data_IF_111221030219
#
_entry.id   IF_111221030219
#
_cell.length_a   1.000
_cell.length_b   1.000
_cell.length_c   1.000
_cell.angle_alpha   90.00
_cell.angle_beta   90.00
_cell.angle_gamma   90.00
#
_symmetry.space_group_name_H-M   'P 1'
#
loop_
_entity.id
_entity.type
_entity.pdbx_description
1 polymer ?
#
# COMPACT_ATOMS: atom_id res chain seq x y z
N UNK A 1 10.99 17.82 -8.39
CA UNK A 1 10.61 17.73 -7.08
C UNK A 1 11.38 18.62 -6.09
N UNK A 2 10.29 19.23 -5.59
CA UNK A 2 10.60 20.15 -4.66
C UNK A 2 11.21 19.71 -2.89
N UNK A 3 12.39 19.89 -2.33
CA UNK A 3 12.07 18.73 -1.12
C UNK A 3 11.65 19.54 0.46
N UNK A 4 11.46 19.39 1.28
CA UNK A 4 11.20 20.17 2.27
C UNK A 4 12.14 19.06 3.31
N UNK A 5 12.93 20.04 4.33
CA UNK A 5 13.51 19.40 5.46
C UNK A 5 12.56 19.06 6.52
N UNK A 6 12.61 18.27 7.28
CA UNK A 6 11.70 17.56 8.36
C UNK A 6 13.30 17.64 9.30
N UNK A 7 12.93 18.16 10.94
CA UNK A 7 13.59 17.39 11.63
C UNK A 7 12.68 16.27 12.94
N UNK A 8 13.45 15.04 12.94
CA UNK A 8 12.94 14.10 13.74
C UNK A 8 13.83 13.85 14.95
N UNK A 9 12.97 13.79 15.90
CA UNK A 9 13.24 13.51 17.62
C UNK A 9 13.27 11.98 17.66
N UNK A 10 14.32 11.41 17.34
CA UNK A 10 14.26 9.76 17.75
C UNK A 10 15.38 9.01 19.19
N UNK A 11 14.67 8.26 19.72
CA UNK A 11 15.57 7.72 20.49
C UNK A 11 17.01 7.41 20.21
N UNK A 12 18.25 7.63 21.21
CA UNK A 12 19.29 7.31 20.45
C UNK A 12 19.86 6.15 20.12
N UNK A 13 19.24 5.10 20.93
CA UNK A 13 19.34 3.91 20.28
C UNK A 13 18.67 3.01 19.23
N UNK A 14 17.24 3.84 18.29
CA UNK A 14 16.88 3.48 17.56
C UNK A 14 17.70 4.18 16.21
N UNK A 15 18.22 5.30 16.77
CA UNK A 15 19.10 6.06 15.68
C UNK A 15 20.62 5.37 15.42
N UNK A 16 21.15 4.75 16.19
CA UNK A 16 22.30 3.79 16.19
C UNK A 16 21.97 2.69 15.32
N UNK A 17 20.45 2.04 15.74
CA UNK A 17 20.42 0.47 14.90
C UNK A 17 19.60 1.09 13.39
N UNK A 18 19.20 2.19 12.97
CA UNK A 18 19.23 2.77 11.96
C UNK A 18 20.44 3.31 10.89
N UNK A 19 21.36 3.92 11.80
CA UNK A 19 22.71 4.13 11.01
C UNK A 19 23.12 2.27 10.62
N UNK A 20 23.33 1.37 11.49
CA UNK A 20 23.55 0.30 10.92
C UNK A 20 23.44 -0.33 9.91
N UNK A 21 21.72 -0.30 9.51
CA UNK A 21 21.25 -0.64 8.93
C UNK A 21 21.17 -0.11 7.81
N UNK A 22 21.57 1.42 7.39
CA UNK A 22 21.69 2.20 6.47
C UNK A 22 23.02 2.04 5.92
N UNK A 23 24.30 1.48 6.71
CA UNK A 23 25.53 0.87 6.41
C UNK A 23 25.29 -0.01 5.49
N UNK A 24 24.63 -1.34 6.33
CA UNK A 24 24.77 -2.91 5.66
C UNK A 24 24.13 -2.83 4.36
N UNK A 25 22.86 -1.74 3.64
CA UNK A 25 21.78 -1.61 2.64
C UNK A 25 23.04 -0.15 1.91
N UNK A 26 24.01 -0.09 1.93
CA UNK A 26 25.13 0.79 1.56
C UNK A 26 23.97 2.09 0.85
N UNK A 27 23.14 2.84 2.37
CA UNK A 27 22.17 3.91 1.47
C UNK A 27 22.71 4.86 2.81
N UNK A 28 22.17 5.79 3.00
CA UNK A 28 22.24 6.94 3.81
C UNK A 28 21.33 6.79 4.62
N UNK A 29 21.14 7.71 5.84
CA UNK A 29 20.12 7.47 6.80
C UNK A 29 19.27 8.25 6.45
N UNK A 30 19.28 8.86 6.17
CA UNK A 30 18.14 9.92 5.09
C UNK A 30 17.30 9.47 4.12
N UNK A 31 18.27 8.67 3.20
CA UNK A 31 17.97 7.98 2.13
C UNK A 31 17.02 6.66 2.79
N UNK A 32 17.48 5.85 3.71
CA UNK A 32 16.68 4.75 4.51
C UNK A 32 15.30 5.67 4.89
N UNK A 33 15.32 6.48 5.77
CA UNK A 33 14.33 7.19 5.94
C UNK A 33 13.04 7.60 4.54
N UNK A 34 13.52 8.18 4.01
CA UNK A 34 12.76 8.86 2.61
C UNK A 34 12.18 7.68 1.68
N UNK A 35 12.93 6.54 1.66
CA UNK A 35 12.30 5.71 1.27
C UNK A 35 11.02 4.85 2.30
N UNK A 36 11.29 4.64 3.69
CA UNK A 36 10.35 3.97 4.41
C UNK A 36 9.11 5.02 4.19
N UNK A 37 9.35 6.48 4.04
CA UNK A 37 8.06 7.41 4.21
C UNK A 37 7.40 6.92 2.40
N UNK A 38 8.09 6.79 1.21
CA UNK A 38 7.91 6.58 0.28
C UNK A 38 6.83 5.42 -0.15
N UNK A 39 7.51 4.51 0.65
CA UNK A 39 6.80 3.10 0.83
C UNK A 39 5.66 2.52 1.68
N UNK A 40 5.39 3.68 2.84
CA UNK A 40 4.60 3.97 3.52
C UNK A 40 3.30 4.81 2.80
N UNK A 41 3.47 5.71 1.84
CA UNK A 41 2.63 6.46 0.98
C UNK A 41 2.10 5.73 0.18
N UNK A 42 2.84 5.56 -0.68
CA UNK A 42 2.81 4.22 -1.81
C UNK A 42 1.41 2.94 -1.29
N UNK A 43 1.63 2.35 -0.48
CA UNK A 43 1.11 1.49 0.07
C UNK A 43 -0.06 2.00 0.10
N UNK A 44 -0.40 3.26 0.77
CA UNK A 44 -1.30 3.66 1.38
C UNK A 44 -2.68 3.98 0.35
N UNK A 45 -1.66 5.14 -0.79
CA UNK A 45 -2.11 5.10 -1.87
C UNK A 45 -2.94 4.34 -2.98
N UNK A 46 -2.17 2.91 -2.73
CA UNK A 46 -2.41 1.66 -3.72
C UNK A 46 -3.67 1.04 -2.82
N UNK A 47 -4.20 1.08 -2.10
CA UNK A 47 -5.19 0.10 -1.43
C UNK A 47 -6.23 1.17 -1.13
N UNK A 48 -6.04 2.58 -0.91
CA UNK A 48 -7.41 3.70 -1.54
C UNK A 48 -7.61 3.63 -3.24
N UNK A 49 -6.72 3.46 -3.87
CA UNK A 49 -7.29 3.47 -5.48
C UNK A 49 -7.75 2.28 -5.46
N UNK A 50 -7.69 1.05 -5.14
CA UNK A 50 -8.05 -0.35 -5.50
C UNK A 50 -9.43 -0.53 -4.58
N UNK A 51 -9.55 0.01 -3.29
CA UNK A 51 -11.21 0.49 -3.21
C UNK A 51 -11.81 1.09 -3.78
N UNK A 52 -11.16 2.23 -4.13
CA UNK A 52 -12.36 3.31 -4.55
C UNK A 52 -12.43 2.27 -6.46
N UNK A 53 -11.70 1.95 -7.13
CA UNK A 53 -11.76 1.23 -8.06
C UNK A 53 -12.86 0.01 -7.86
N UNK A 54 -13.00 -0.49 -7.29
CA UNK A 54 -13.93 -1.55 -6.90
C UNK A 54 -15.10 -1.26 -6.46
N UNK A 55 -15.09 -0.21 -5.40
CA UNK A 55 -16.75 0.09 -5.33
C UNK A 55 -17.24 0.65 -6.89
N UNK A 56 -16.70 1.51 -7.21
CA UNK A 56 -16.83 1.97 -8.41
C UNK A 56 -17.58 0.90 -9.08
N UNK A 57 -17.26 -0.27 -9.21
CA UNK A 57 -16.73 -1.59 -10.07
C UNK A 57 -18.31 -1.87 -9.60
N UNK A 58 -18.46 -2.01 -8.50
CA UNK A 58 -19.89 -2.37 -7.47
C UNK A 58 -21.17 -1.59 -8.09
N UNK A 59 -20.73 -0.63 -7.97
CA UNK A 59 -22.09 0.45 -8.42
C UNK A 59 -22.84 0.96 -9.96
N UNK A 60 -21.32 0.22 -10.80
CA UNK A 60 -21.55 0.32 -12.37
C UNK A 60 -22.40 -0.52 -12.66
N UNK A 61 -21.77 -1.72 -12.26
CA UNK A 61 -22.64 -3.70 -12.95
C UNK A 61 -24.04 -3.58 -12.29
N UNK A 62 -25.43 -3.61 -12.72
CA UNK A 62 -26.54 -4.62 -12.40
C UNK A 62 -26.10 -5.68 -12.93
N UNK A 63 -25.69 -6.76 -12.09
CA UNK A 63 -25.62 -8.13 -12.42
C UNK A 63 -27.10 -8.90 -12.72
N UNK A 64 -28.14 -8.24 -12.79
CA UNK A 64 -29.27 -8.63 -12.75
C UNK A 64 -30.24 -10.14 -11.66
N UNK A 65 -29.07 -9.90 -10.67
CA UNK A 65 -28.95 -11.31 -9.83
C UNK A 65 -30.25 -11.32 -9.05
N UNK A 66 -30.49 -9.25 -8.58
CA UNK A 66 -31.43 -9.28 -7.42
C UNK A 66 -31.15 -9.92 -6.05
N UNK A 67 -30.31 -10.16 -6.08
CA UNK A 67 -29.41 -10.71 -4.54
C UNK A 67 -29.67 -12.44 -4.76
N UNK A 68 -29.99 -13.37 -6.05
CA UNK A 68 -30.71 -14.63 -6.24
C UNK A 68 -29.55 -15.25 -7.14
N UNK A 69 -28.86 -16.19 -5.86
CA UNK A 69 -27.66 -16.84 -6.80
C UNK A 69 -28.50 -18.05 -7.38
N UNK A 70 -28.63 -18.26 -8.82
CA UNK A 70 -29.27 -19.16 -9.41
C UNK A 70 -28.56 -20.38 -10.04
N UNK A 71 -27.08 -20.47 -9.78
CA UNK A 71 -25.91 -21.48 -9.91
C UNK A 71 -25.42 -21.92 -8.94
N UNK A 72 -24.69 -23.12 -9.62
CA UNK A 72 -23.99 -23.74 -8.27
C UNK A 72 -22.55 -23.91 -9.18
N UNK A 73 -21.64 -24.21 -8.03
CA UNK A 73 -20.04 -24.41 -8.42
C UNK A 73 -19.92 -25.25 -9.45
N UNK A 74 -20.74 -26.11 -9.70
CA UNK A 74 -20.34 -27.32 -11.02
C UNK A 74 -20.55 -26.36 -11.54
N UNK A 75 -22.00 -26.09 -11.92
CA UNK A 75 -22.48 -24.92 -13.42
C UNK A 75 -21.52 -24.54 -14.25
N UNK A 76 -20.47 -23.57 -13.31
CA UNK A 76 -19.76 -22.45 -13.24
C UNK A 76 -18.27 -23.54 -13.98
N UNK A 77 -18.29 -24.26 -13.32
CA UNK A 77 -16.98 -25.40 -14.04
C UNK A 77 -16.89 -26.03 -15.03
N UNK A 78 -18.18 -26.48 -15.80
CA UNK A 78 -17.97 -27.26 -16.76
C UNK A 78 -18.16 -26.37 -18.37
N UNK A 79 -16.99 -26.13 -17.96
CA UNK A 79 -16.46 -25.56 -19.30
C UNK A 79 -15.99 -26.17 -20.19
#
# INVERSE_FOLDING_TARGET
MEYQNVTLSLPREVLRRAKHIAIERGTSLSGLLTHLLEELTRKEDEYCRAKEYHLAMLDEFDLATKGNITWTRSDLHDR
#
